data_IF_504000259904
#
_entry.id   IF_504000259904
#
_cell.length_a   1.000
_cell.length_b   1.000
_cell.length_c   1.000
_cell.angle_alpha   90.00
_cell.angle_beta   90.00
_cell.angle_gamma   90.00
#
_symmetry.space_group_name_H-M   'P 1'
#
loop_
_entity.id
_entity.type
_entity.pdbx_description
1 polymer ?
#
# COMPACT_ATOMS: atom_id res chain seq x y z
N UNK A 1 -4.37 10.13 0.99
CA UNK A 1 -3.93 11.40 0.46
C UNK A 1 -4.47 10.97 -1.45
N UNK A 2 -3.76 10.12 -1.93
CA UNK A 2 -4.10 10.21 -3.61
C UNK A 2 -5.48 10.16 -3.81
N UNK A 3 -5.91 8.70 -2.88
CA UNK A 3 -7.43 8.76 -3.29
C UNK A 3 -8.98 9.64 -3.35
N UNK A 4 -8.01 10.75 -2.83
CA UNK A 4 -9.00 12.35 -2.37
C UNK A 4 -8.89 13.53 -3.82
N UNK A 5 -7.32 13.19 -3.90
CA UNK A 5 -6.83 13.98 -4.84
C UNK A 5 -7.10 13.37 -6.24
N UNK A 6 -7.03 12.68 -6.52
CA UNK A 6 -7.55 12.00 -8.01
C UNK A 6 -8.81 12.54 -8.39
N UNK A 7 -9.92 12.17 -7.75
CA UNK A 7 -11.65 12.79 -7.62
C UNK A 7 -11.49 14.03 -7.08
N UNK A 8 -10.84 14.88 -6.89
CA UNK A 8 -10.74 16.40 -6.86
C UNK A 8 -10.44 16.89 -8.52
N UNK A 9 -9.73 15.66 -8.96
CA UNK A 9 -8.86 16.60 -9.95
C UNK A 9 -9.34 15.89 -11.71
N UNK A 10 -10.36 14.73 -11.27
CA UNK A 10 -11.01 14.24 -12.68
C UNK A 10 -12.47 13.73 -12.02
N UNK A 11 -13.28 13.43 -13.18
CA UNK A 11 -14.57 12.60 -13.07
C UNK A 11 -14.33 10.78 -12.40
N UNK A 12 -14.27 10.65 -10.99
CA UNK A 12 -13.82 9.28 -10.64
C UNK A 12 -14.87 8.96 -9.27
N UNK A 13 -15.64 7.86 -9.49
CA UNK A 13 -16.34 7.72 -8.09
C UNK A 13 -15.21 6.66 -7.06
N UNK A 14 -14.77 7.24 -5.75
CA UNK A 14 -13.79 7.05 -5.01
C UNK A 14 -14.80 6.14 -3.61
N UNK A 15 -14.40 4.59 -4.03
CA UNK A 15 -14.66 3.79 -3.72
C UNK A 15 -13.61 3.37 -2.36
N UNK A 16 -13.51 3.67 -1.28
CA UNK A 16 -12.25 3.75 -0.20
C UNK A 16 -12.57 2.31 0.67
N UNK A 17 -11.93 1.67 0.94
CA UNK A 17 -11.84 0.31 1.95
C UNK A 17 -13.23 -0.16 1.87
N UNK A 18 -13.55 -0.79 0.70
CA UNK A 18 -14.71 -1.51 0.93
C UNK A 18 -14.56 -3.08 1.52
N UNK A 19 -15.42 -3.37 2.40
CA UNK A 19 -15.09 -4.18 3.37
C UNK A 19 -15.01 -5.88 2.79
N UNK A 20 -15.61 -5.92 1.50
CA UNK A 20 -15.77 -7.36 0.58
C UNK A 20 -14.53 -7.44 0.17
N UNK A 21 -13.72 -6.56 -0.47
CA UNK A 21 -12.66 -7.25 -0.73
C UNK A 21 -11.33 -7.89 0.36
N UNK A 22 -11.38 -6.57 1.73
CA UNK A 22 -10.56 -7.35 2.71
C UNK A 22 -11.22 -8.83 3.32
N UNK A 23 -12.45 -9.31 3.02
CA UNK A 23 -13.29 -11.05 3.24
C UNK A 23 -12.87 -11.62 1.91
N UNK A 24 -12.66 -10.95 0.73
CA UNK A 24 -11.74 -11.40 -0.01
C UNK A 24 -10.16 -12.06 -0.33
N UNK A 25 -9.52 -11.33 -0.21
CA UNK A 25 -8.06 -11.13 0.70
C UNK A 25 -8.15 -12.36 2.04
N UNK A 26 -8.79 -12.46 2.85
CA UNK A 26 -8.42 -12.98 3.88
C UNK A 26 -8.81 -14.61 3.25
N UNK A 27 -9.91 -14.55 2.13
CA UNK A 27 -10.35 -16.04 2.20
C UNK A 27 -9.22 -16.72 0.91
N UNK A 28 -8.67 -16.13 0.26
CA UNK A 28 -7.53 -16.56 -0.32
C UNK A 28 -6.49 -16.76 -0.19
N UNK A 29 -6.24 -16.20 1.47
CA UNK A 29 -5.12 -16.94 2.43
C UNK A 29 -5.17 -18.29 3.02
N UNK A 30 -6.65 -18.43 2.71
CA UNK A 30 -7.30 -19.57 3.32
C UNK A 30 -7.88 -21.16 2.14
N UNK A 31 -7.57 -20.99 0.91
CA UNK A 31 -8.08 -21.31 -0.21
C UNK A 31 -7.73 -23.01 0.36
N UNK A 32 -6.13 -23.44 0.12
CA UNK A 32 -5.58 -24.56 0.49
C UNK A 32 -5.87 -25.15 1.63
N UNK A 33 -6.20 -24.32 2.72
CA UNK A 33 -6.23 -24.54 4.22
C UNK A 33 -7.54 -25.73 3.97
N UNK A 34 -7.33 -26.83 4.92
CA UNK A 34 -8.67 -27.35 5.18
C UNK A 34 -9.99 -26.99 5.66
N UNK A 35 -9.22 -25.68 6.30
CA UNK A 35 -10.60 -24.87 6.63
C UNK A 35 -11.44 -24.00 5.67
N UNK A 36 -10.88 -24.21 4.51
CA UNK A 36 -11.52 -23.20 2.78
C UNK A 36 -12.58 -23.70 3.43
N UNK A 37 -13.78 -22.77 3.01
CA UNK A 37 -15.44 -22.86 3.00
C UNK A 37 -15.69 -22.69 1.47
N UNK A 38 -14.49 -21.75 0.61
CA UNK A 38 -14.70 -22.05 -0.97
C UNK A 38 -13.40 -22.33 -1.86
N UNK A 39 -13.87 -23.38 -2.80
CA UNK A 39 -12.99 -23.62 -3.77
C UNK A 39 -12.68 -22.50 -4.48
N UNK A 40 -11.63 -22.49 -5.06
CA UNK A 40 -10.81 -21.18 -5.81
C UNK A 40 -11.93 -21.39 -6.99
N UNK A 41 -12.09 -21.72 -7.90
CA UNK A 41 -13.34 -21.43 -9.25
C UNK A 41 -14.64 -20.25 -8.28
N UNK A 42 -14.78 -20.87 -6.97
CA UNK A 42 -15.96 -20.02 -6.38
C UNK A 42 -15.23 -18.61 -5.94
N UNK A 43 -14.48 -18.76 -5.31
CA UNK A 43 -13.23 -17.78 -4.59
C UNK A 43 -13.49 -16.61 -6.17
N UNK A 44 -12.83 -17.05 -7.26
CA UNK A 44 -12.58 -16.27 -8.31
C UNK A 44 -13.62 -15.96 -8.87
N UNK A 45 -14.93 -16.60 -8.74
CA UNK A 45 -16.22 -16.07 -9.33
C UNK A 45 -16.67 -14.38 -8.69
N UNK A 46 -16.57 -15.07 -7.25
CA UNK A 46 -16.77 -13.94 -6.32
C UNK A 46 -15.84 -12.93 -6.30
N UNK A 47 -14.97 -12.82 -6.98
CA UNK A 47 -13.91 -12.28 -6.50
C UNK A 47 -14.49 -11.10 -8.53
N UNK A 48 -15.03 -11.84 -8.71
CA UNK A 48 -15.10 -11.28 -10.92
C UNK A 48 -16.67 -10.31 -10.26
N UNK A 49 -17.60 -11.29 -9.64
CA UNK A 49 -19.01 -10.42 -9.37
C UNK A 49 -18.33 -9.06 -8.69
N UNK A 50 -17.50 -9.39 -7.52
CA UNK A 50 -17.46 -8.10 -6.69
C UNK A 50 -16.55 -7.08 -7.51
N UNK A 51 -15.64 -7.09 -8.84
CA UNK A 51 -14.84 -6.65 -9.13
C UNK A 51 -16.08 -5.04 -10.89
N UNK A 52 -16.81 -6.58 -10.88
CA UNK A 52 -17.25 -5.78 -11.70
C UNK A 52 -18.70 -4.72 -11.35
N UNK A 53 -19.26 -5.11 -9.88
CA UNK A 53 -19.92 -4.51 -9.27
C UNK A 53 -19.58 -2.80 -8.76
N UNK A 54 -18.22 -2.88 -8.31
CA UNK A 54 -17.66 -1.81 -7.90
C UNK A 54 -16.75 -1.44 -9.00
N UNK A 55 -16.73 -1.69 -10.08
CA UNK A 55 -16.44 -0.87 -11.31
C UNK A 55 -17.33 -0.01 -11.89
N UNK A 56 -18.73 -0.20 -11.40
CA UNK A 56 -19.81 0.69 -11.53
C UNK A 56 -19.80 2.02 -11.45
N UNK A 57 -19.43 3.15 -12.05
CA UNK A 57 -19.99 4.40 -11.74
C UNK A 57 -21.53 4.74 -11.69
N UNK A 58 -22.04 5.82 -11.13
CA UNK A 58 -23.14 6.79 -10.89
C UNK A 58 -23.33 7.10 -12.51
N UNK A 59 -22.29 7.78 -13.54
CA UNK A 59 -22.55 8.63 -14.80
C UNK A 59 -22.25 7.58 -15.91
N UNK A 60 -22.33 8.34 -16.83
CA UNK A 60 -21.71 7.03 -18.20
C UNK A 60 -20.21 7.67 -18.22
N UNK A 61 -19.42 6.66 -18.38
CA UNK A 61 -17.82 7.29 -18.58
C UNK A 61 -16.97 7.42 -17.09
N UNK A 62 -17.93 7.50 -15.73
CA UNK A 62 -17.19 7.54 -14.94
C UNK A 62 -16.25 6.26 -13.91
N UNK A 63 -15.25 6.36 -14.14
CA UNK A 63 -14.65 5.29 -13.87
C UNK A 63 -14.61 5.36 -12.34
N UNK A 64 -14.62 3.49 -11.73
CA UNK A 64 -14.11 3.58 -10.19
C UNK A 64 -13.09 3.80 -9.69
N UNK A 65 -12.51 4.78 -9.13
CA UNK A 65 -10.94 4.52 -7.97
C UNK A 65 -11.28 3.79 -7.02
N UNK A 66 -11.03 2.31 -6.94
CA UNK A 66 -11.06 1.54 -5.41
C UNK A 66 -9.88 1.59 -4.90
N UNK A 67 -9.98 1.98 -3.14
CA UNK A 67 -8.53 1.64 -2.51
C UNK A 67 -8.82 0.79 -1.77
N UNK A 68 -8.05 -0.30 -1.86
CA UNK A 68 -8.79 -1.35 -0.56
C UNK A 68 -7.51 -0.93 0.69
N UNK A 69 -7.63 -1.60 1.71
CA UNK A 69 -7.44 -2.05 2.88
C UNK A 69 -5.34 -2.23 2.72
N UNK A 70 -4.67 -2.03 3.24
CA UNK A 70 -2.96 -2.54 3.05
C UNK A 70 -3.10 -4.21 3.11
N UNK A 71 -3.55 -4.86 4.11
CA UNK A 71 -3.70 -6.05 3.93
C UNK A 71 -4.27 -6.83 2.77
N UNK A 72 -5.03 -5.96 1.40
CA UNK A 72 -5.31 -6.55 0.45
C UNK A 72 -4.58 -6.54 -0.91
N UNK A 73 -3.01 -6.48 -0.36
CA UNK A 73 -2.08 -6.23 -1.57
C UNK A 73 -1.74 -7.63 -2.52
N UNK A 74 -2.24 -8.45 -2.07
CA UNK A 74 -1.69 -10.12 -2.99
C UNK A 74 -3.23 -10.36 -3.53
N UNK A 75 -4.41 -9.64 -3.84
CA UNK A 75 -5.71 -9.48 -4.45
C UNK A 75 -4.95 -8.53 -5.60
N UNK A 76 -3.70 -8.09 -5.21
CA UNK A 76 -3.53 -6.66 -7.05
C UNK A 76 -3.66 -7.59 -8.15
N UNK A 77 -2.82 -8.39 -8.41
CA UNK A 77 -2.78 -9.72 -9.55
C UNK A 77 -4.64 -10.49 -9.54
N UNK A 78 -4.78 -11.15 -9.02
CA UNK A 78 -6.48 -11.37 -9.54
C UNK A 78 -7.12 -10.96 -9.44
N UNK A 79 -7.18 -9.34 -8.81
CA UNK A 79 -8.10 -8.35 -9.45
C UNK A 79 -7.89 -7.57 -10.77
N UNK A 80 -6.47 -7.35 -11.90
CA UNK A 80 -6.02 -7.16 -13.06
C UNK A 80 -6.46 -8.40 -13.71
N UNK A 81 -5.83 -9.84 -13.17
CA UNK A 81 -6.35 -10.99 -13.91
C UNK A 81 -7.85 -10.64 -14.12
N UNK A 82 -9.38 -10.69 -13.50
CA UNK A 82 -10.43 -10.06 -13.37
C UNK A 82 -10.54 -9.11 -14.66
N UNK A 83 -10.04 -8.45 -14.97
CA UNK A 83 -10.29 -7.05 -15.21
C UNK A 83 -9.15 -6.44 -16.44
N UNK A 84 -8.43 -6.77 -17.10
CA UNK A 84 -7.64 -6.78 -17.56
C UNK A 84 -7.43 -4.87 -17.90
N UNK A 85 -7.99 -4.71 -18.60
CA UNK A 85 -8.42 -2.80 -18.35
C UNK A 85 -8.53 -2.17 -17.31
N UNK A 86 -8.26 -2.51 -16.06
CA UNK A 86 -7.78 -2.15 -14.87
C UNK A 86 -6.33 -1.45 -14.75
N UNK A 87 -5.78 -0.46 -14.39
CA UNK A 87 -4.57 -0.12 -13.47
C UNK A 87 -4.28 -0.24 -12.25
N UNK A 88 -3.47 0.05 -11.32
CA UNK A 88 -3.13 0.43 -10.58
C UNK A 88 -2.11 0.95 -9.87
N UNK A 89 -1.68 2.18 -8.96
CA UNK A 89 -0.90 2.67 -8.62
C UNK A 89 -0.57 2.09 -7.18
N UNK A 90 1.06 1.63 -7.10
CA UNK A 90 1.19 1.35 -5.79
C UNK A 90 2.18 1.81 -4.95
N UNK A 91 1.33 2.41 -4.05
CA UNK A 91 2.04 3.75 -3.31
C UNK A 91 2.84 2.85 -2.27
N UNK A 92 4.08 3.20 -2.00
CA UNK A 92 4.86 3.20 -1.06
C UNK A 92 5.55 3.84 -0.07
N UNK A 93 6.25 3.90 0.22
CA UNK A 93 7.22 4.68 1.42
C UNK A 93 9.05 3.57 1.64
N UNK A 94 10.02 4.52 1.56
CA UNK A 94 10.76 4.06 2.23
C UNK A 94 10.99 2.97 3.51
N UNK A 95 11.47 2.22 3.80
CA UNK A 95 11.37 1.53 5.36
C UNK A 95 12.09 2.62 6.45
N UNK A 96 12.82 3.47 6.01
CA UNK A 96 13.32 4.36 7.16
C UNK A 96 12.24 5.29 7.48
N UNK A 97 11.47 5.53 6.32
CA UNK A 97 10.19 6.67 6.90
C UNK A 97 9.10 5.87 7.23
N UNK A 98 8.84 4.61 7.03
CA UNK A 98 7.57 3.89 7.69
C UNK A 98 8.29 3.40 8.86
N UNK A 99 8.97 2.88 8.99
CA UNK A 99 9.99 2.82 10.98
C UNK A 99 9.42 3.79 11.83
N UNK A 100 9.85 5.17 11.21
CA UNK A 100 10.09 6.43 11.03
C UNK A 100 8.14 6.71 11.98
N UNK A 101 7.02 6.08 11.11
CA UNK A 101 5.64 6.52 11.67
C UNK A 101 4.98 5.58 12.28
N UNK A 102 5.48 4.26 11.92
CA UNK A 102 5.32 3.25 12.28
C UNK A 102 5.45 3.13 14.21
N UNK A 103 6.82 3.31 14.67
CA UNK A 103 6.80 3.33 16.02
C UNK A 103 6.41 4.47 16.56
N UNK A 104 5.32 5.29 16.18
CA UNK A 104 4.81 6.51 17.02
C UNK A 104 3.63 6.31 17.04
N UNK A 105 2.89 6.41 18.25
CA UNK A 105 1.44 6.38 18.43
C UNK A 105 0.81 4.67 18.63
N UNK A 106 -0.34 4.95 19.37
CA UNK A 106 -0.75 4.15 19.91
C UNK A 106 -1.43 3.04 18.66
N UNK A 107 -2.07 4.46 17.79
CA UNK A 107 -2.50 3.55 16.51
C UNK A 107 -2.03 2.74 15.53
N UNK A 108 -0.60 2.95 15.31
CA UNK A 108 -0.26 2.78 14.51
C UNK A 108 0.23 1.27 14.96
N UNK A 109 1.14 1.00 16.41
CA UNK A 109 1.29 -0.09 17.13
C UNK A 109 0.45 -1.46 17.53
N UNK A 110 -1.22 -0.60 17.31
CA UNK A 110 -2.36 -1.45 17.30
C UNK A 110 -2.94 -1.95 15.75
N UNK A 111 -1.91 -1.10 14.78
CA UNK A 111 -1.74 -1.49 13.62
C UNK A 111 -0.86 -3.04 13.25
N UNK A 112 -0.05 -2.90 13.72
CA UNK A 112 0.83 -3.56 13.88
C UNK A 112 0.98 -4.74 14.37
N UNK A 113 0.29 -4.87 15.51
CA UNK A 113 0.26 -5.80 16.42
C UNK A 113 -1.28 -6.40 16.01
N UNK A 114 -1.77 -6.08 15.41
CA UNK A 114 -3.31 -6.39 14.74
C UNK A 114 -3.29 -7.57 13.62
N UNK A 115 -2.19 -6.74 12.75
CA UNK A 115 -2.38 -7.80 11.68
C UNK A 115 -0.27 -8.79 11.69
N UNK A 116 0.23 -8.83 12.67
CA UNK A 116 1.55 -9.48 12.64
C UNK A 116 1.50 -10.78 12.53
N UNK A 117 0.84 -11.82 12.71
CA UNK A 117 0.36 -12.95 12.37
C UNK A 117 -0.02 -12.97 10.97
N UNK A 118 -0.87 -12.37 10.23
CA UNK A 118 -1.22 -12.55 8.63
C UNK A 118 -0.03 -11.94 8.12
N UNK A 119 0.58 -10.72 8.67
CA UNK A 119 1.96 -10.09 7.50
C UNK A 119 3.18 -11.20 7.67
N UNK A 120 3.30 -11.52 9.13
CA UNK A 120 4.57 -12.75 8.94
C UNK A 120 4.11 -13.89 8.03
N UNK A 121 2.98 -14.57 7.98
CA UNK A 121 2.30 -15.49 7.12
C UNK A 121 2.77 -15.20 5.46
N UNK A 122 2.38 -13.82 5.24
CA UNK A 122 2.57 -13.40 3.93
C UNK A 122 4.37 -13.70 3.57
N UNK A 123 4.91 -12.97 4.79
CA UNK A 123 6.37 -13.08 4.17
C UNK A 123 6.67 -14.36 4.23
N UNK A 124 6.34 -15.02 5.20
CA UNK A 124 6.97 -16.45 5.12
C UNK A 124 7.04 -17.45 3.88
N UNK A 125 5.55 -16.67 3.29
CA UNK A 125 5.28 -17.40 1.83
C UNK A 125 6.23 -17.07 0.69
N UNK A 126 6.52 -15.70 0.95
CA UNK A 126 7.26 -15.58 0.03
C UNK A 126 8.68 -15.80 -0.33
N UNK A 127 9.78 -15.79 0.73
CA UNK A 127 10.52 -16.16 1.40
C UNK A 127 11.03 -17.60 1.31
N UNK A 128 10.18 -18.51 1.20
CA UNK A 128 9.73 -19.95 1.71
C UNK A 128 10.29 -20.55 2.80
N UNK A 129 10.30 -19.67 3.89
CA UNK A 129 11.24 -19.80 5.34
C UNK A 129 9.84 -19.75 6.37
N UNK A 130 9.49 -21.09 6.78
CA UNK A 130 7.96 -20.61 8.23
C UNK A 130 8.69 -20.93 9.28
N UNK A 131 9.65 -21.10 9.62
CA UNK A 131 10.07 -21.67 10.63
C UNK A 131 11.63 -20.36 11.42
N UNK A 132 12.50 -20.07 10.48
CA UNK A 132 13.25 -19.27 11.24
C UNK A 132 12.64 -18.01 11.61
N UNK A 133 11.70 -17.33 11.48
CA UNK A 133 11.28 -15.98 11.85
C UNK A 133 10.05 -16.57 12.65
N UNK A 134 10.02 -16.13 13.75
CA UNK A 134 8.92 -16.92 14.85
C UNK A 134 8.40 -14.96 15.88
N UNK A 135 7.21 -15.07 15.95
CA UNK A 135 6.35 -14.20 16.08
C UNK A 135 6.80 -13.15 17.50
N UNK A 136 7.11 -14.24 18.38
CA UNK A 136 7.28 -14.66 19.34
C UNK A 136 8.40 -13.86 19.64
N UNK A 137 9.57 -13.86 18.94
CA UNK A 137 11.09 -13.69 19.17
C UNK A 137 11.58 -12.06 18.09
N UNK A 138 10.26 -11.46 17.72
CA UNK A 138 10.66 -10.62 17.24
C UNK A 138 10.46 -8.95 17.97
N UNK A 139 10.84 -8.14 17.83
CA UNK A 139 10.92 -6.58 18.59
C UNK A 139 9.95 -5.94 17.85
N UNK A 140 9.82 -5.45 18.63
CA UNK A 140 8.56 -3.75 18.10
C UNK A 140 9.41 -3.52 16.50
N UNK A 141 10.37 -3.26 15.90
CA UNK A 141 10.89 -2.34 14.86
C UNK A 141 11.18 -3.59 13.99
N UNK A 142 11.50 -4.73 14.74
CA UNK A 142 11.52 -6.05 13.67
C UNK A 142 9.99 -6.52 13.01
N UNK A 143 9.00 -6.39 13.52
CA UNK A 143 7.42 -6.70 13.41
C UNK A 143 6.99 -5.40 12.48
N UNK A 144 7.71 -4.19 12.22
CA UNK A 144 7.22 -3.05 11.78
C UNK A 144 7.60 -3.41 9.96
N UNK A 145 9.33 -3.86 10.05
CA UNK A 145 9.96 -4.59 9.14
C UNK A 145 9.42 -5.73 8.37
N UNK A 146 8.57 -6.31 9.25
CA UNK A 146 8.23 -7.79 8.88
C UNK A 146 6.65 -6.93 8.03
N UNK A 147 6.24 -6.41 8.75
CA UNK A 147 5.02 -5.37 7.91
C UNK A 147 4.92 -4.56 6.74
N UNK A 148 6.17 -4.16 6.34
CA UNK A 148 6.91 -3.25 5.52
C UNK A 148 6.97 -4.60 4.74
N UNK A 149 8.39 -5.12 4.42
CA UNK A 149 7.80 -6.97 3.74
C UNK A 149 7.19 -7.35 3.10
N UNK A 150 6.39 -7.26 3.54
CA UNK A 150 5.05 -7.84 3.71
C UNK A 150 4.07 -6.98 2.55
N UNK A 151 4.41 -6.13 2.69
CA UNK A 151 3.58 -5.23 1.40
C UNK A 151 4.15 -4.92 0.52
N UNK A 152 5.66 -4.44 0.07
CA UNK A 152 6.21 -4.31 -0.71
C UNK A 152 6.84 -6.00 -1.79
N UNK A 153 6.61 -7.35 -0.98
CA UNK A 153 6.68 -8.20 -1.47
C UNK A 153 5.65 -8.61 -2.45
N UNK A 154 4.18 -8.37 -2.11
CA UNK A 154 3.09 -8.51 -2.93
C UNK A 154 3.24 -7.28 -3.64
N UNK A 155 3.81 -6.64 -3.95
CA UNK A 155 3.76 -5.18 -4.84
C UNK A 155 4.97 -5.40 -5.80
N UNK A 156 5.85 -6.35 -5.24
CA UNK A 156 7.05 -6.86 -6.35
C UNK A 156 6.25 -8.41 -6.89
N UNK A 157 5.60 -9.49 -6.70
CA UNK A 157 4.89 -10.30 -7.32
C UNK A 157 4.09 -10.01 -8.25
N UNK A 158 3.29 -8.87 -8.04
CA UNK A 158 2.38 -8.24 -8.57
C UNK A 158 2.74 -7.60 -9.61
N UNK A 159 4.20 -6.69 -9.80
CA UNK A 159 4.90 -6.37 -11.14
C UNK A 159 5.37 -7.07 -11.73
N UNK A 160 5.72 -8.43 -11.67
CA UNK A 160 6.51 -9.41 -11.92
C UNK A 160 5.10 -9.98 -13.50
N UNK A 161 4.08 -10.02 -12.95
CA UNK A 161 3.00 -10.47 -13.45
C UNK A 161 2.04 -9.40 -14.75
N UNK A 162 2.40 -8.10 -13.82
CA UNK A 162 1.35 -7.19 -14.79
C UNK A 162 1.99 -5.82 -14.99
N UNK A 163 3.26 -5.82 -14.69
CA UNK A 163 4.03 -4.70 -15.34
C UNK A 163 3.45 -3.22 -15.86
N UNK A 164 2.77 -3.85 -17.15
CA UNK A 164 2.00 -2.59 -18.40
C UNK A 164 1.16 -1.80 -17.21
N UNK A 165 0.52 -2.80 -16.39
CA UNK A 165 -1.13 -2.33 -15.23
C UNK A 165 -0.72 -1.62 -14.25
N UNK A 166 0.98 -1.59 -13.80
CA UNK A 166 0.87 -1.59 -12.52
C UNK A 166 2.09 -0.20 -12.36
N UNK A 167 1.64 1.14 -11.73
CA UNK A 167 2.88 1.75 -11.53
C UNK A 167 3.11 2.33 -9.48
N UNK A 168 4.68 2.00 -9.42
CA UNK A 168 4.75 2.24 -7.89
C UNK A 168 5.15 4.08 -7.81
N UNK A 169 4.76 4.69 -6.79
CA UNK A 169 4.79 5.85 -6.50
C UNK A 169 5.12 5.57 -5.27
N UNK A 170 6.38 6.58 -4.99
CA UNK A 170 6.27 7.10 -3.81
C UNK A 170 5.51 7.80 -2.96
N UNK A 171 5.47 7.92 -2.09
CA UNK A 171 4.95 8.73 -1.49
C UNK A 171 5.33 10.32 -0.92
N UNK A 172 6.32 10.50 -0.76
CA UNK A 172 7.35 11.26 -0.68
C UNK A 172 7.21 12.56 -1.92
N UNK A 173 8.18 11.50 -3.25
CA UNK A 173 7.91 12.46 -4.29
C UNK A 173 6.34 12.82 -4.60
N UNK A 174 5.48 12.16 -4.43
CA UNK A 174 4.06 12.64 -4.33
C UNK A 174 3.84 14.11 -3.68
N UNK A 175 4.62 14.61 -2.24
CA UNK A 175 4.15 15.38 -1.60
C UNK A 175 5.04 16.28 -2.04
N UNK A 176 6.40 15.95 -3.17
CA UNK A 176 7.62 17.24 -2.68
C UNK A 176 7.09 17.94 -4.25
N UNK A 177 6.65 17.16 -5.49
CA UNK A 177 5.79 17.58 -6.63
C UNK A 177 4.74 16.92 -7.07
N UNK A 178 3.51 17.28 -5.79
CA UNK A 178 2.13 16.98 -5.87
C UNK A 178 1.75 17.37 -7.56
N UNK A 179 1.99 18.46 -8.20
CA UNK A 179 1.31 18.86 -9.48
C UNK A 179 1.28 17.48 -11.01
N UNK A 180 2.68 17.49 -10.52
CA UNK A 180 3.76 17.20 -11.91
C UNK A 180 3.35 15.31 -11.60
N UNK A 181 3.76 14.59 -10.23
CA UNK A 181 3.48 13.57 -9.89
C UNK A 181 2.05 13.25 -10.24
N UNK A 182 0.86 14.02 -9.75
CA UNK A 182 -0.76 13.95 -9.58
C UNK A 182 -0.86 13.46 -11.48
N UNK A 183 -0.67 14.75 -12.40
CA UNK A 183 -0.64 14.41 -13.62
C UNK A 183 -0.10 13.22 -14.28
N UNK A 184 1.32 12.15 -14.01
CA UNK A 184 1.66 11.35 -14.42
C UNK A 184 0.90 10.30 -14.11
N UNK A 185 -0.07 10.17 -12.67
CA UNK A 185 -0.56 9.22 -12.25
C UNK A 185 -1.94 9.34 -13.32
N UNK A 186 -2.34 10.29 -13.40
CA UNK A 186 -4.03 10.27 -14.48
C UNK A 186 -3.34 10.15 -15.58
N UNK A 187 -2.81 10.40 -16.34
CA UNK A 187 -2.22 9.79 -17.82
C UNK A 187 -1.83 8.02 -17.89
N UNK A 188 -0.84 7.85 -16.29
CA UNK A 188 -1.14 6.49 -16.46
C UNK A 188 -2.24 5.10 -16.71
N UNK A 189 -3.37 6.32 -15.70
CA UNK A 189 -4.55 5.37 -15.52
C UNK A 189 -5.71 6.09 -16.76
N UNK A 190 -5.01 6.87 -17.66
CA UNK A 190 -5.87 6.60 -18.82
C UNK A 190 -7.35 8.05 -18.49
N UNK A 191 -6.72 8.65 -17.46
CA UNK A 191 -7.67 9.92 -17.10
C UNK A 191 -7.38 11.36 -17.51
N UNK A 192 -8.40 12.30 -18.13
CA UNK A 192 -7.65 12.55 -19.01
C UNK A 192 -7.58 14.23 -18.02
N UNK A 193 -6.42 14.55 -18.02
CA UNK A 193 -5.24 15.36 -17.29
C UNK A 193 -5.83 17.07 -17.76
N UNK A 194 -6.89 17.86 -17.30
CA UNK A 194 -6.76 19.17 -17.33
C UNK A 194 -6.20 19.68 -15.78
N UNK A 195 -5.46 21.00 -16.43
CA UNK A 195 -4.30 21.96 -15.51
C UNK A 195 -4.60 22.10 -14.64
N UNK A 196 -6.04 23.20 -15.10
CA UNK A 196 -6.70 23.81 -14.04
C UNK A 196 -7.50 22.98 -13.07
N UNK A 197 -7.90 22.16 -13.24
CA UNK A 197 -8.06 21.35 -11.99
C UNK A 197 -7.54 20.53 -11.16
N UNK A 198 -6.42 20.49 -12.12
CA UNK A 198 -5.11 19.04 -11.21
C UNK A 198 -4.71 20.75 -10.17
N UNK A 199 -4.37 21.64 -10.77
CA UNK A 199 -4.04 22.96 -9.34
C UNK A 199 -5.55 22.98 -8.18
N UNK A 200 -6.10 23.62 -8.76
CA UNK A 200 -7.59 23.75 -7.96
C UNK A 200 -7.30 22.19 -6.93
N UNK A 201 -7.02 20.83 -7.51
CA UNK A 201 -7.11 20.01 -6.20
C UNK A 201 -5.70 19.63 -5.03
N UNK A 202 -4.47 20.46 -5.81
CA UNK A 202 -3.48 20.48 -5.01
C UNK A 202 -3.36 21.55 -4.26
N UNK A 203 -3.66 22.81 -4.41
CA UNK A 203 -3.96 23.92 -3.83
C UNK A 203 -5.05 24.20 -3.12
N UNK A 204 -5.97 23.05 -2.81
CA UNK A 204 -7.25 22.87 -2.35
C UNK A 204 -7.17 22.42 -0.87
N UNK A 205 -8.11 22.02 -0.20
CA UNK A 205 -8.00 21.63 1.10
C UNK A 205 -7.36 20.38 1.50
N UNK A 206 -7.39 18.92 0.30
CA UNK A 206 -7.12 17.84 0.81
C UNK A 206 -5.66 17.91 0.41
N UNK A 207 -4.91 18.70 0.35
CA UNK A 207 -3.20 18.54 0.48
C UNK A 207 -3.08 19.23 2.51
N UNK A 208 -4.03 19.77 2.88
CA UNK A 208 -3.98 20.64 3.82
C UNK A 208 -4.76 19.92 5.18
N UNK A 209 -4.86 18.90 4.71
CA UNK A 209 -6.10 18.55 5.69
C UNK A 209 -5.55 16.37 6.40
N UNK A 210 -5.48 16.09 6.88
CA UNK A 210 -5.54 15.00 7.55
C UNK A 210 -6.36 13.97 7.36
N UNK A 211 -6.19 13.07 6.15
CA UNK A 211 -6.37 12.19 5.40
C UNK A 211 -7.75 11.12 6.39
N UNK A 212 -7.49 10.59 7.51
CA UNK A 212 -8.50 9.79 8.09
C UNK A 212 -9.46 10.60 9.32
N UNK A 213 -9.12 11.95 9.13
CA UNK A 213 -9.81 13.13 9.96
C UNK A 213 -9.58 14.70 9.31
N UNK A 214 -10.77 14.70 8.32
CA UNK A 214 -10.50 16.06 7.32
C UNK A 214 -10.62 17.40 8.36
N UNK A 215 -11.29 17.34 9.40
CA UNK A 215 -11.30 18.27 10.63
C UNK A 215 -10.27 19.12 10.93
N UNK A 216 -9.25 18.13 10.95
CA UNK A 216 -8.07 18.50 11.12
C UNK A 216 -6.34 19.13 9.97
N UNK A 217 -6.50 20.08 10.47
CA UNK A 217 -4.90 21.12 9.71
C UNK A 217 -4.19 19.89 9.74
N UNK A 218 -3.19 19.22 8.44
CA UNK A 218 -2.44 18.66 8.45
C UNK A 218 -1.51 18.47 7.19
N UNK A 219 -0.79 19.21 6.42
CA UNK A 219 0.24 19.37 5.63
C UNK A 219 0.93 18.86 5.49
N UNK A 220 1.90 19.30 4.35
CA UNK A 220 3.37 18.28 3.85
C UNK A 220 4.18 19.02 5.10
N UNK A 221 4.30 20.21 5.31
CA UNK A 221 4.91 20.73 6.80
C UNK A 221 4.95 20.09 8.17
N UNK A 222 3.35 19.56 8.22
CA UNK A 222 3.10 19.23 9.59
C UNK A 222 3.35 17.91 9.58
N UNK A 223 4.04 17.21 8.49
CA UNK A 223 4.09 15.73 8.10
C UNK A 223 5.65 15.52 8.42
N UNK A 224 6.64 16.39 7.80
CA UNK A 224 7.55 16.68 7.83
C UNK A 224 8.62 17.31 9.17
N UNK A 225 8.02 17.87 9.84
CA UNK A 225 8.04 18.55 11.59
C UNK A 225 8.02 16.63 12.14
N UNK A 226 6.56 16.62 12.00
CA UNK A 226 6.45 15.22 12.85
C UNK A 226 7.61 13.75 12.34
N UNK A 227 7.71 13.63 11.24
CA UNK A 227 8.70 12.61 10.54
C UNK A 227 10.05 13.36 11.60
N UNK A 228 10.80 14.57 11.61
CA UNK A 228 11.64 14.57 12.13
C UNK A 228 11.69 14.75 13.97
N UNK A 229 10.72 14.72 14.53
CA UNK A 229 10.73 14.28 15.77
C UNK A 229 10.83 12.79 15.78
N UNK A 230 9.91 12.01 15.22
CA UNK A 230 9.78 10.66 15.20
C UNK A 230 10.84 9.69 14.70
N UNK A 231 12.17 10.77 14.12
CA UNK A 231 13.34 10.17 13.97
C UNK A 231 14.18 10.47 14.64
N UNK A 232 14.29 11.55 15.74
CA UNK A 232 14.82 12.07 16.93
C UNK A 232 14.54 11.06 18.48
N UNK A 233 13.48 10.73 18.16
CA UNK A 233 12.96 9.60 19.33
C UNK A 233 13.14 8.58 19.45
N UNK A 234 13.10 7.98 18.04
CA UNK A 234 13.30 6.72 17.90
C UNK A 234 14.28 6.37 17.03
N UNK A 235 15.17 6.89 17.05
CA UNK A 235 16.63 6.78 15.72
C UNK A 235 17.61 5.17 15.89
N UNK A 236 17.26 5.03 17.32
CA UNK A 236 18.11 3.76 17.64
C UNK A 236 17.65 2.39 17.09
N UNK A 237 15.60 2.67 17.50
CA UNK A 237 14.74 1.53 16.83
C UNK A 237 14.94 1.55 15.40
N UNK A 238 14.78 3.06 14.56
CA UNK A 238 15.00 2.98 13.24
C UNK A 238 16.12 2.01 12.77
N UNK A 239 17.08 2.53 13.54
CA UNK A 239 18.39 1.62 13.16
C UNK A 239 18.33 0.71 13.14
N UNK A 240 18.13 0.21 14.64
CA UNK A 240 17.79 -1.34 14.35
C UNK A 240 17.15 -2.13 13.47
N UNK A 241 15.85 -1.19 13.49
CA UNK A 241 14.82 -2.16 11.79
C UNK A 241 15.32 -2.30 10.83
N UNK A 242 16.07 -0.97 10.25
CA UNK A 242 17.29 -1.09 9.16
C UNK A 242 18.33 -2.28 8.86
N UNK A 243 18.94 -2.10 10.06
CA UNK A 243 20.28 -3.36 9.83
C UNK A 243 19.64 -4.68 10.13
N UNK A 244 18.56 -4.76 10.98
CA UNK A 244 17.71 -5.86 10.88
C UNK A 244 17.16 -6.63 9.69
N UNK A 245 16.57 -5.50 8.86
CA UNK A 245 15.87 -5.84 7.23
C UNK A 245 16.97 -6.12 6.60
N UNK A 246 18.24 -5.52 6.50
CA UNK A 246 19.46 -5.85 5.63
C UNK A 246 19.85 -6.99 6.06
N UNK A 247 19.92 -8.13 7.34
CA UNK A 247 20.49 -9.20 7.32
C UNK A 247 19.26 -10.11 7.07
N UNK A 248 18.20 -9.58 7.02
CA UNK A 248 17.15 -10.71 6.37
C UNK A 248 17.49 -10.26 4.76
N UNK A 249 18.05 -9.51 3.96
CA UNK A 249 18.31 -9.68 2.61
C UNK A 249 19.67 -10.34 2.17
N UNK A 250 20.03 -9.84 3.52
CA UNK A 250 21.37 -11.22 3.08
C UNK A 250 21.53 -12.87 3.29
N UNK A 251 20.16 -12.99 4.12
CA UNK A 251 19.48 -14.07 4.40
C UNK A 251 18.95 -14.62 3.33
N UNK A 252 17.99 -14.46 2.99
CA UNK A 252 16.91 -14.47 1.53
C UNK A 252 17.77 -13.77 0.26
N UNK A 253 18.14 -14.36 -0.32
CA UNK A 253 18.39 -13.35 -1.80
C UNK A 253 16.97 -12.99 -2.24
N UNK A 254 15.76 -13.61 -2.54
CA UNK A 254 14.96 -13.39 -2.81
C UNK A 254 14.08 -12.07 -2.42
N UNK A 255 14.88 -11.30 -1.94
CA UNK A 255 14.51 -10.07 -0.85
C UNK A 255 15.29 -9.47 -1.71
N UNK A 256 16.52 -9.12 -2.46
CA UNK A 256 17.31 -8.46 -3.12
C UNK A 256 16.77 -7.50 -4.31
N UNK A 257 15.51 -8.25 -5.31
CA UNK A 257 15.12 -7.52 -6.08
C UNK A 257 14.40 -6.48 -5.95
N UNK A 258 13.41 -6.94 -4.86
CA UNK A 258 11.98 -6.57 -3.68
C UNK A 258 12.88 -4.76 -3.26
N UNK A 259 13.98 -5.04 -2.65
CA UNK A 259 14.62 -3.76 -1.96
C UNK A 259 15.34 -2.72 -2.92
N UNK A 260 15.50 -3.51 -4.21
CA UNK A 260 16.04 -2.85 -5.42
C UNK A 260 15.64 -1.57 -5.85
N UNK A 261 13.61 -2.23 -6.02
CA UNK A 261 12.46 -1.71 -6.48
C UNK A 261 11.45 -1.11 -5.58
N UNK A 262 12.07 -1.17 -4.08
CA UNK A 262 11.07 -0.45 -3.02
C UNK A 262 12.35 0.04 -1.84
N UNK A 263 12.82 1.00 -1.69
CA UNK A 263 14.40 1.54 -0.74
C UNK A 263 13.95 1.34 0.50
N UNK A 264 15.31 0.61 0.98
CA UNK A 264 14.77 0.82 2.61
C UNK A 264 15.62 2.02 3.13
N UNK A 265 16.40 3.13 2.37
CA UNK A 265 16.32 4.58 3.06
C UNK A 265 15.88 5.23 2.06
N UNK A 266 16.04 6.82 2.44
CA UNK A 266 15.14 7.86 1.43
C UNK A 266 16.60 7.67 0.88
N UNK A 267 16.57 8.42 -0.31
CA UNK A 267 17.38 8.87 -1.29
C UNK A 267 17.85 10.46 -0.44
N UNK A 268 19.06 10.52 -0.44
CA UNK A 268 19.53 11.89 -0.33
C UNK A 268 18.91 13.17 -0.61
#
# INVERSE_FOLDING_TARGET
LLSRLLPAAGPLLPVREPPPLRTLAESLRQLEQPVSRLSRTQWHTLLGRFVNLYSRGYRQHEPALIKPTRDCGHLIGPVLDARSASRAVLMHQSLETYLAIMMDGADARMDIEGHAVTRLSDLHSFIGDHESLRLFELTPPQRVVVSWLAGVTSFHLAMQSHAQQLRPLDFDRLLEDPRHVLAEVMSFLGLPVDQTRLAAAVDGPVMQTYAKAPEYRYGPTDRAARLAENRSRSGSEIEQGLRWAGSLVERYPSLEPVVAAFPMATAD
#
